data_IF_849226290020
#
_entry.id   IF_849226290020
#
_cell.length_a   1.000
_cell.length_b   1.000
_cell.length_c   1.000
_cell.angle_alpha   90.00
_cell.angle_beta   90.00
_cell.angle_gamma   90.00
#
_symmetry.space_group_name_H-M   'P 1'
#
loop_
_entity.id
_entity.type
_entity.pdbx_description
1 polymer ?
#
# COMPACT_ATOMS: atom_id res chain seq x y z
N UNK A 1 20.08 -18.04 7.57
CA UNK A 1 18.70 -17.37 8.05
C UNK A 1 18.44 -15.84 7.21
N UNK A 2 18.37 -15.78 6.46
CA UNK A 2 18.34 -14.78 5.53
C UNK A 2 17.48 -13.82 6.19
N UNK A 3 18.04 -12.96 6.74
CA UNK A 3 17.07 -11.91 7.39
C UNK A 3 17.13 -11.02 5.85
N UNK A 4 15.81 -10.99 5.42
CA UNK A 4 15.11 -9.60 4.26
C UNK A 4 14.72 -9.17 5.43
N UNK A 5 15.45 -8.04 4.93
CA UNK A 5 15.34 -7.12 6.86
C UNK A 5 13.77 -6.77 6.77
N UNK A 6 13.15 -7.18 7.63
CA UNK A 6 11.97 -6.42 7.50
C UNK A 6 11.18 -5.40 7.04
N UNK A 7 12.20 -3.97 7.09
CA UNK A 7 12.26 -3.06 6.47
C UNK A 7 11.84 -3.40 4.80
N UNK A 8 12.04 -4.46 4.09
CA UNK A 8 11.37 -4.74 2.70
C UNK A 8 10.40 -5.00 2.62
N UNK A 9 10.14 -6.22 3.85
CA UNK A 9 8.59 -7.28 3.28
C UNK A 9 7.77 -6.02 4.10
N UNK A 10 7.50 -5.56 4.94
CA UNK A 10 6.43 -4.01 4.61
C UNK A 10 5.94 -2.77 3.85
N UNK A 11 7.09 -2.61 2.99
CA UNK A 11 6.44 -1.77 1.94
C UNK A 11 6.11 -2.89 0.88
N UNK A 12 6.87 -4.18 0.96
CA UNK A 12 5.98 -5.21 -0.08
C UNK A 12 4.58 -5.51 0.13
N UNK A 13 4.07 -5.63 1.15
CA UNK A 13 3.03 -5.81 2.27
C UNK A 13 1.80 -4.62 1.55
N UNK A 14 2.65 -3.38 1.75
CA UNK A 14 1.95 -2.36 1.16
C UNK A 14 1.34 -2.11 -0.21
N UNK A 15 2.63 -2.41 -0.96
CA UNK A 15 2.48 -2.14 -2.22
C UNK A 15 0.96 -3.53 -2.57
N UNK A 16 1.25 -4.30 -2.11
CA UNK A 16 0.18 -5.65 -2.02
C UNK A 16 -1.43 -5.15 -2.20
N UNK A 17 -1.44 -4.16 -0.87
CA UNK A 17 -2.73 -3.65 -0.20
C UNK A 17 -3.42 -2.43 -1.14
N UNK A 18 -1.98 -1.53 -2.06
CA UNK A 18 -2.43 -0.45 -3.01
C UNK A 18 -2.98 -0.96 -4.33
N UNK A 19 -2.37 -1.84 -4.33
CA UNK A 19 -2.62 -2.95 -5.78
C UNK A 19 -4.20 -3.65 -5.96
N UNK A 20 -4.73 -4.69 -4.51
CA UNK A 20 -5.78 -4.80 -4.57
C UNK A 20 -6.70 -3.74 -4.23
N UNK A 21 -6.78 -2.74 -3.71
CA UNK A 21 -7.85 -1.53 -3.63
C UNK A 21 -8.01 -0.95 -4.75
N UNK A 22 -6.73 -0.48 -5.55
CA UNK A 22 -7.27 -0.13 -7.34
C UNK A 22 -7.70 -1.14 -8.37
N UNK A 23 -7.39 -2.39 -8.17
CA UNK A 23 -8.01 -3.86 -8.75
C UNK A 23 -9.21 -4.05 -8.51
N UNK A 24 -9.75 -3.61 -7.20
CA UNK A 24 -11.31 -3.77 -6.45
C UNK A 24 -11.86 -3.05 -7.12
N UNK A 25 -11.02 -1.28 -6.52
CA UNK A 25 -11.99 -0.22 -7.78
C UNK A 25 -12.89 -0.49 -8.92
N UNK A 26 -11.61 -0.88 -9.51
CA UNK A 26 -11.95 -0.84 -10.61
C UNK A 26 -12.53 -2.47 -11.51
N UNK A 27 -12.16 -3.45 -11.30
CA UNK A 27 -13.04 -4.33 -10.98
C UNK A 27 -14.40 -4.63 -10.57
N UNK A 28 -14.41 -4.62 -9.48
CA UNK A 28 -15.55 -4.55 -8.72
C UNK A 28 -16.36 -3.48 -8.56
N UNK A 29 -16.11 -2.30 -8.85
CA UNK A 29 -16.97 -1.03 -9.12
C UNK A 29 -16.84 -0.28 -7.97
N UNK A 30 -16.10 -1.27 -6.24
CA UNK A 30 -16.80 -0.56 -5.28
C UNK A 30 -16.28 1.17 -4.98
N UNK A 31 -17.28 1.42 -4.30
CA UNK A 31 -17.35 2.85 -4.43
C UNK A 31 -16.13 3.33 -2.87
N UNK A 32 -14.94 3.80 -3.60
CA UNK A 32 -13.85 4.07 -2.70
C UNK A 32 -14.31 5.58 -2.02
N UNK A 33 -14.68 5.10 -0.92
CA UNK A 33 -14.73 6.34 0.53
C UNK A 33 -13.92 6.97 0.49
N UNK A 34 -14.50 8.31 0.57
CA UNK A 34 -13.12 9.70 0.58
C UNK A 34 -11.75 9.01 1.79
N UNK A 35 -12.43 8.50 2.96
CA UNK A 35 -11.64 8.19 3.71
C UNK A 35 -10.67 6.85 3.44
N UNK A 36 -10.94 5.95 2.20
CA UNK A 36 -10.07 5.14 1.83
C UNK A 36 -8.94 5.55 1.29
N UNK A 37 -9.31 6.55 0.09
CA UNK A 37 -8.56 7.60 -0.41
C UNK A 37 -7.78 8.26 -0.45
N UNK A 38 -7.54 8.27 1.20
CA UNK A 38 -7.31 9.24 2.05
C UNK A 38 -5.91 8.35 3.40
N UNK A 39 -6.81 7.21 3.34
CA UNK A 39 -5.73 6.21 3.79
C UNK A 39 -4.68 5.92 2.80
N UNK A 40 -5.37 5.10 1.32
CA UNK A 40 -4.09 4.57 0.60
C UNK A 40 -3.16 5.91 0.73
N UNK A 41 -3.60 7.24 0.47
CA UNK A 41 -2.23 8.36 0.62
C UNK A 41 -1.34 8.19 1.57
N UNK A 42 -1.91 8.08 2.83
CA UNK A 42 -1.13 8.15 3.88
C UNK A 42 -0.07 6.98 3.88
N UNK A 43 -0.49 5.91 3.43
CA UNK A 43 0.26 4.27 3.17
C UNK A 43 1.05 5.13 1.82
N UNK A 44 0.69 5.35 1.14
CA UNK A 44 1.74 5.49 0.03
C UNK A 44 3.33 6.71 0.45
N UNK A 45 2.88 7.35 1.41
CA UNK A 45 3.66 8.48 2.03
C UNK A 45 4.62 7.66 2.77
N UNK A 46 4.04 7.04 3.80
CA UNK A 46 4.95 6.01 4.37
C UNK A 46 6.01 5.44 4.05
N UNK A 47 5.49 3.96 2.27
CA UNK A 47 6.41 4.01 1.90
C UNK A 47 6.96 4.22 1.25
N UNK A 48 7.07 5.99 0.93
CA UNK A 48 7.88 6.69 0.15
C UNK A 48 8.97 7.23 1.22
N UNK A 49 8.79 7.12 2.53
CA UNK A 49 9.70 7.17 3.01
C UNK A 49 10.65 6.29 3.65
N UNK A 50 9.96 4.88 3.61
CA UNK A 50 10.82 3.93 3.97
C UNK A 50 11.63 3.80 2.83
N UNK A 51 11.09 3.49 1.86
CA UNK A 51 11.92 2.90 0.91
C UNK A 51 13.10 4.34 0.30
N UNK A 52 13.30 5.46 0.77
CA UNK A 52 14.51 6.94 0.44
C UNK A 52 14.74 6.97 2.23
N UNK A 53 15.12 6.24 3.05
CA UNK A 53 15.66 5.80 4.59
C UNK A 53 16.40 4.77 4.51
#
# INVERSE_FOLDING_TARGET
LSRVDVSIAYPMLSIGYIVNAVIAWAWLGEVLSMTRILGIGVIIVGVIILARG
#
